data_IF_361596380086
#
_entry.id   IF_361596380086
#
_cell.length_a   1.000
_cell.length_b   1.000
_cell.length_c   1.000
_cell.angle_alpha   90.00
_cell.angle_beta   90.00
_cell.angle_gamma   90.00
#
_symmetry.space_group_name_H-M   'P 1'
#
loop_
_entity.id
_entity.type
_entity.pdbx_description
1 polymer ?
#
# COMPACT_ATOMS: atom_id res chain seq x y z
N UNK A 1 23.46 -7.48 -14.77
CA UNK A 1 22.23 -8.00 -15.34
C UNK A 1 21.52 -9.45 -15.25
N UNK A 2 21.07 -10.26 -14.63
CA UNK A 2 20.75 -11.40 -15.33
C UNK A 2 20.48 -11.79 -16.53
N UNK A 3 21.03 -12.30 -17.61
CA UNK A 3 20.02 -12.88 -18.61
C UNK A 3 18.41 -13.48 -18.75
N UNK A 4 17.93 -12.65 -19.53
CA UNK A 4 16.10 -13.40 -19.43
C UNK A 4 15.99 -14.52 -19.68
N UNK A 5 16.78 -15.53 -20.41
CA UNK A 5 17.27 -17.01 -20.63
C UNK A 5 17.28 -17.55 -19.32
N UNK A 6 17.90 -16.83 -18.63
CA UNK A 6 18.37 -17.65 -17.43
C UNK A 6 16.88 -17.66 -16.28
N UNK A 7 16.31 -15.99 -15.90
CA UNK A 7 14.87 -16.19 -15.48
C UNK A 7 13.93 -16.82 -15.54
N UNK A 8 14.32 -17.12 -17.24
CA UNK A 8 13.25 -18.11 -17.37
C UNK A 8 13.48 -19.49 -17.27
N UNK A 9 14.48 -19.99 -17.04
CA UNK A 9 15.01 -21.23 -17.31
C UNK A 9 14.63 -21.44 -15.23
N UNK A 10 15.22 -21.03 -14.70
CA UNK A 10 15.03 -20.78 -13.26
C UNK A 10 12.89 -20.00 -12.67
N UNK A 11 12.49 -20.44 -13.78
CA UNK A 11 10.89 -20.06 -13.55
C UNK A 11 10.85 -18.59 -12.49
N UNK A 12 11.28 -17.84 -12.55
CA UNK A 12 11.45 -16.53 -11.71
C UNK A 12 10.09 -15.74 -11.94
N UNK A 13 9.68 -15.99 -12.95
CA UNK A 13 8.04 -15.08 -13.02
C UNK A 13 6.97 -16.22 -12.48
N UNK A 14 7.12 -17.34 -12.25
CA UNK A 14 6.19 -18.07 -11.38
C UNK A 14 6.19 -17.57 -9.89
N UNK A 15 8.11 -17.26 -9.91
CA UNK A 15 7.62 -16.49 -8.26
C UNK A 15 7.13 -15.30 -7.95
N UNK A 16 7.35 -14.36 -8.83
CA UNK A 16 6.54 -13.02 -8.57
C UNK A 16 5.03 -13.10 -8.85
N UNK A 17 4.53 -14.14 -9.58
CA UNK A 17 3.19 -14.15 -10.16
C UNK A 17 2.23 -14.78 -8.85
N UNK A 18 3.19 -16.12 -7.86
CA UNK A 18 3.32 -16.53 -6.35
C UNK A 18 3.46 -14.87 -5.42
N UNK A 19 4.18 -14.55 -5.88
CA UNK A 19 4.04 -13.24 -4.65
C UNK A 19 3.46 -12.35 -4.57
N UNK A 20 2.79 -11.73 -6.05
CA UNK A 20 1.78 -10.89 -6.50
C UNK A 20 0.47 -11.30 -6.07
N UNK A 21 0.06 -12.84 -5.74
CA UNK A 21 -1.00 -13.21 -5.22
C UNK A 21 -1.20 -13.17 -3.56
N UNK A 22 -0.38 -12.53 -2.94
CA UNK A 22 -0.39 -12.27 -1.15
C UNK A 22 -0.31 -10.82 -1.54
N UNK A 23 -0.46 -10.05 -2.60
CA UNK A 23 -0.65 -8.68 -2.86
C UNK A 23 -2.28 -8.39 -2.35
N UNK A 24 -2.66 -7.40 -1.29
CA UNK A 24 -4.20 -7.09 -0.97
C UNK A 24 -4.24 -5.81 -1.62
N UNK A 25 -3.15 -4.67 -2.82
CA UNK A 25 -3.78 -3.69 -3.10
C UNK A 25 -3.16 -3.75 -4.61
N UNK A 26 -3.59 -3.53 -5.96
CA UNK A 26 -3.28 -3.43 -7.39
C UNK A 26 -2.09 -3.21 -7.27
N UNK A 27 -1.96 -1.75 -6.53
CA UNK A 27 -0.48 -1.07 -6.56
C UNK A 27 0.40 -2.84 -5.96
N UNK A 28 0.28 -3.03 -4.75
CA UNK A 28 1.27 -3.97 -4.01
C UNK A 28 1.81 -4.99 -5.48
N UNK A 29 0.50 -5.18 -6.01
CA UNK A 29 0.54 -6.56 -7.03
C UNK A 29 1.30 -5.84 -8.28
N UNK A 30 1.10 -4.73 -8.84
CA UNK A 30 2.22 -4.21 -9.65
C UNK A 30 3.39 -4.27 -9.17
N UNK A 31 3.90 -3.48 -7.92
CA UNK A 31 5.51 -3.79 -7.19
C UNK A 31 6.20 -5.03 -7.42
N UNK A 32 5.20 -6.36 -6.80
CA UNK A 32 6.15 -7.15 -7.01
C UNK A 32 6.23 -7.63 -8.70
N UNK A 33 5.63 -7.74 -9.57
CA UNK A 33 5.27 -8.10 -10.44
C UNK A 33 6.55 -7.60 -11.69
N UNK A 34 6.96 -6.34 -10.69
CA UNK A 34 7.97 -5.35 -11.65
C UNK A 34 9.25 -5.66 -10.51
N UNK A 35 9.44 -6.73 -9.92
CA UNK A 35 10.58 -7.05 -8.78
C UNK A 35 11.55 -7.88 -10.19
N UNK A 36 12.69 -7.63 -9.91
CA UNK A 36 13.97 -8.06 -10.48
C UNK A 36 15.32 -8.51 -9.49
N UNK A 37 15.58 -9.28 -9.97
CA UNK A 37 16.70 -9.80 -9.04
C UNK A 37 18.19 -9.03 -9.39
N UNK A 38 18.32 -8.75 -7.67
CA UNK A 38 19.43 -7.87 -7.34
C UNK A 38 20.99 -8.34 -7.70
N UNK A 39 21.88 -7.71 -7.63
CA UNK A 39 23.20 -8.11 -7.76
C UNK A 39 24.34 -7.44 -7.08
N UNK A 40 23.79 -6.68 -6.67
CA UNK A 40 24.75 -5.77 -5.58
C UNK A 40 24.23 -6.04 -4.10
N UNK A 41 25.20 -6.36 -3.73
CA UNK A 41 25.43 -7.15 -1.81
C UNK A 41 25.17 -6.18 -1.33
N UNK A 42 24.37 -4.86 -1.37
CA UNK A 42 24.58 -4.08 -0.20
C UNK A 42 22.88 -3.86 -0.70
N UNK A 43 22.47 -3.67 -1.94
CA UNK A 43 21.18 -3.69 -2.08
C UNK A 43 20.46 -4.91 -1.57
N UNK A 44 21.16 -6.33 -1.41
CA UNK A 44 20.71 -7.75 -1.23
C UNK A 44 20.32 -7.89 0.16
N UNK A 45 21.31 -7.12 0.99
CA UNK A 45 21.27 -7.41 2.24
C UNK A 45 20.09 -6.46 2.80
N UNK A 46 19.78 -5.10 2.58
CA UNK A 46 19.17 -4.24 2.63
C UNK A 46 17.37 -4.89 2.54
N UNK A 47 17.18 -5.31 1.16
CA UNK A 47 16.11 -6.01 0.93
C UNK A 47 15.96 -7.20 2.02
N UNK A 48 16.59 -8.02 2.47
CA UNK A 48 16.88 -9.12 3.15
C UNK A 48 16.43 -8.94 4.71
N UNK A 49 16.92 -7.71 5.16
CA UNK A 49 16.53 -7.30 6.55
C UNK A 49 15.27 -6.91 6.25
N UNK A 50 14.50 -6.11 5.34
CA UNK A 50 13.33 -5.75 5.28
C UNK A 50 12.60 -7.06 5.23
N UNK A 51 12.57 -8.01 4.85
CA UNK A 51 12.24 -8.75 4.52
C UNK A 51 11.94 -9.58 6.42
N UNK A 52 12.98 -9.91 6.70
CA UNK A 52 13.52 -9.98 8.58
C UNK A 52 12.54 -9.53 9.02
N UNK A 53 12.86 -8.08 9.14
CA UNK A 53 11.87 -7.32 9.87
C UNK A 53 10.26 -7.66 9.70
N UNK A 54 9.80 -7.60 8.56
CA UNK A 54 8.55 -7.75 8.33
C UNK A 54 8.13 -9.03 9.21
N UNK A 55 8.91 -10.27 8.87
CA UNK A 55 8.76 -11.61 9.55
C UNK A 55 8.36 -11.23 11.03
N UNK A 56 9.44 -10.48 11.95
CA UNK A 56 9.60 -10.29 13.16
C UNK A 56 8.07 -9.51 13.44
N UNK A 57 7.61 -8.42 12.75
CA UNK A 57 6.24 -8.21 12.59
C UNK A 57 5.19 -8.87 12.85
N UNK A 58 5.06 -9.92 11.49
CA UNK A 58 4.47 -10.68 11.72
C UNK A 58 4.32 -11.51 12.87
N UNK A 59 5.39 -12.24 13.50
CA UNK A 59 5.61 -12.93 14.38
C UNK A 59 4.68 -12.46 15.71
N UNK A 60 5.12 -11.32 15.93
CA UNK A 60 4.39 -10.17 16.96
C UNK A 60 3.26 -10.04 17.25
N UNK A 61 2.69 -9.49 16.23
CA UNK A 61 1.20 -8.89 15.73
C UNK A 61 0.30 -9.88 15.73
N UNK A 62 0.75 -11.08 15.11
CA UNK A 62 -0.04 -12.12 14.18
C UNK A 62 -0.45 -11.89 12.99
N UNK A 63 -1.08 -11.27 13.02
CA UNK A 63 -1.50 -10.45 12.14
C UNK A 63 -1.36 -9.13 11.44
N UNK A 64 -0.96 -8.39 10.19
CA UNK A 64 -0.17 -6.91 10.13
C UNK A 64 -1.97 -6.35 9.51
N UNK A 65 -2.17 -5.35 9.67
CA UNK A 65 -3.79 -5.03 9.63
C UNK A 65 -3.26 -4.57 7.99
N UNK A 66 -2.79 -4.95 6.93
CA UNK A 66 -2.99 -4.41 5.87
C UNK A 66 -4.13 -4.65 5.14
N UNK A 67 -4.87 -3.25 4.99
CA UNK A 67 -6.50 -3.49 4.41
C UNK A 67 -6.18 -3.20 2.76
N UNK A 68 -6.75 -4.04 2.22
CA UNK A 68 -7.24 -3.79 0.71
C UNK A 68 -7.87 -2.25 0.12
N UNK A 69 -7.33 -1.70 -0.70
CA UNK A 69 -8.66 -0.66 -1.43
C UNK A 69 -8.18 -0.33 -2.68
N UNK A 70 -8.76 0.16 -3.66
CA UNK A 70 -8.81 -0.14 -4.60
C UNK A 70 -7.67 1.02 -5.27
N UNK A 71 -7.42 1.13 -6.65
CA UNK A 71 -5.94 2.10 -7.28
C UNK A 71 -6.74 3.30 -7.30
N UNK A 72 -6.52 4.17 -6.61
CA UNK A 72 -6.98 5.80 -6.19
C UNK A 72 -5.95 6.67 -7.63
N UNK A 73 -4.94 6.19 -7.75
CA UNK A 73 -3.85 6.77 -9.09
C UNK A 73 -4.65 8.06 -10.10
N UNK A 74 -5.86 7.15 -10.40
CA UNK A 74 -7.11 7.82 -11.61
C UNK A 74 -7.46 8.79 -11.26
N UNK A 75 -7.79 8.81 -9.95
CA UNK A 75 -8.67 9.78 -9.24
C UNK A 75 -8.19 10.81 -8.60
N UNK A 76 -6.76 10.39 -8.11
CA UNK A 76 -5.68 11.76 -7.90
C UNK A 76 -5.73 12.92 -8.99
N UNK A 77 -5.73 11.68 -10.46
CA UNK A 77 -4.86 12.33 -11.55
C UNK A 77 -5.87 13.44 -12.01
N UNK A 78 -7.12 12.59 -11.80
CA UNK A 78 -8.35 13.44 -12.22
C UNK A 78 -8.18 15.00 -11.85
N UNK A 79 -8.54 14.64 -10.02
CA UNK A 79 -8.64 15.89 -9.38
C UNK A 79 -7.65 16.96 -9.48
N UNK A 80 -6.02 16.40 -9.71
CA UNK A 80 -5.26 17.67 -9.85
C UNK A 80 -5.83 18.23 -11.05
N UNK A 81 -5.93 17.99 -12.17
CA UNK A 81 -6.93 18.71 -13.05
C UNK A 81 -7.97 19.79 -13.03
N UNK A 82 -8.12 19.83 -11.75
CA UNK A 82 -9.58 20.02 -11.29
C UNK A 82 -11.01 19.14 -11.49
N UNK A 83 -11.29 18.40 -11.70
CA UNK A 83 -12.53 17.68 -12.42
C UNK A 83 -12.67 17.27 -10.35
N UNK A 84 -14.38 17.25 -10.51
CA UNK A 84 -15.06 16.78 -10.07
C UNK A 84 -15.11 15.41 -9.42
N UNK A 85 -14.99 14.69 -8.57
CA UNK A 85 -15.08 13.09 -8.27
C UNK A 85 -16.60 13.21 -7.85
N UNK A 86 -17.09 12.22 -8.32
CA UNK A 86 -18.06 11.64 -7.79
C UNK A 86 -17.83 10.48 -6.44
N UNK A 87 -19.03 10.28 -5.38
CA UNK A 87 -19.28 9.64 -4.44
C UNK A 87 -18.14 8.46 -4.56
N UNK A 88 -18.19 7.91 -5.23
CA UNK A 88 -17.69 6.37 -5.66
C UNK A 88 -16.36 6.46 -5.33
N UNK A 89 -15.20 7.38 -6.72
CA UNK A 89 -14.29 7.68 -6.64
C UNK A 89 -13.94 8.90 -4.95
N UNK A 90 -14.49 9.41 -4.41
CA UNK A 90 -14.26 9.92 -2.95
C UNK A 90 -14.13 8.83 -2.14
N UNK A 91 -15.10 8.02 -1.82
CA UNK A 91 -15.32 6.65 -0.90
C UNK A 91 -13.99 5.73 -1.09
N UNK A 92 -13.39 6.14 -2.24
CA UNK A 92 -12.35 4.69 -2.51
C UNK A 92 -11.19 6.04 -2.03
N UNK A 93 -11.00 6.87 -2.08
CA UNK A 93 -10.23 7.63 -1.75
C UNK A 93 -10.00 7.32 -0.28
N UNK A 94 -11.69 8.02 0.15
CA UNK A 94 -11.00 7.52 1.84
C UNK A 94 -11.10 5.94 2.42
N UNK A 95 -10.94 5.14 1.67
CA UNK A 95 -10.72 3.90 2.02
C UNK A 95 -9.08 3.89 1.84
N UNK A 96 -8.35 4.13 0.80
CA UNK A 96 -6.73 4.73 0.85
C UNK A 96 -6.27 5.21 2.07
N UNK A 97 -6.94 6.46 2.60
CA UNK A 97 -6.29 7.15 3.53
C UNK A 97 -6.53 6.50 5.12
N UNK A 98 -8.12 5.73 5.19
CA UNK A 98 -7.99 4.61 6.58
C UNK A 98 -7.52 3.15 6.20
N UNK A 99 -6.77 2.75 5.50
CA UNK A 99 -5.59 2.05 4.95
C UNK A 99 -4.48 2.08 5.27
N UNK A 100 -4.01 3.74 4.70
CA UNK A 100 -2.86 3.92 5.33
C UNK A 100 -2.55 4.42 6.61
N UNK A 101 -3.61 5.08 6.87
CA UNK A 101 -3.44 5.63 8.19
C UNK A 101 -3.45 4.19 9.38
N UNK A 102 -4.03 3.06 9.19
CA UNK A 102 -3.87 1.22 10.10
C UNK A 102 -2.87 1.42 10.07
N UNK A 103 -1.89 0.89 8.85
CA UNK A 103 -0.58 0.20 8.58
C UNK A 103 -0.05 1.52 9.18
N UNK A 104 0.48 2.29 8.70
CA UNK A 104 1.01 3.44 9.60
C UNK A 104 1.35 2.92 11.43
N UNK A 105 -0.03 3.18 12.21
CA UNK A 105 -0.71 2.82 13.09
C UNK A 105 -0.05 1.58 13.65
N UNK A 106 0.08 0.60 12.76
CA UNK A 106 0.37 -0.35 13.15
C UNK A 106 1.87 -1.14 12.95
N UNK A 107 2.33 -0.02 12.20
CA UNK A 107 4.22 -0.81 11.86
C UNK A 107 5.32 0.41 12.69
N UNK A 108 4.66 1.39 13.02
CA UNK A 108 5.15 2.61 13.89
C UNK A 108 5.27 2.38 15.28
N UNK A 109 5.79 1.06 15.47
CA UNK A 109 5.60 0.98 16.88
C UNK A 109 6.60 0.33 17.77
N UNK A 110 7.92 -0.16 16.91
CA UNK A 110 9.17 -0.94 17.22
C UNK A 110 10.11 -0.88 16.91
N UNK A 111 10.77 0.92 16.51
CA UNK A 111 11.61 0.97 16.18
C UNK A 111 12.70 0.74 16.54
N UNK A 112 13.40 0.18 17.87
CA UNK A 112 14.67 -0.69 18.12
C UNK A 112 14.69 -1.87 17.47
N UNK A 113 13.65 -2.91 16.76
CA UNK A 113 13.64 -3.99 16.25
C UNK A 113 13.27 -3.73 15.08
N UNK A 114 12.64 -2.82 14.77
CA UNK A 114 11.88 -3.02 13.07
C UNK A 114 12.60 -1.42 12.51
N UNK A 115 13.54 -0.97 12.52
CA UNK A 115 13.81 0.31 12.06
C UNK A 115 13.76 0.90 10.42
N UNK A 116 13.77 -0.48 9.71
CA UNK A 116 13.46 0.01 8.64
C UNK A 116 11.91 0.30 8.10
N UNK A 117 10.76 -1.06 8.26
CA UNK A 117 9.71 -1.24 8.40
C UNK A 117 9.29 0.28 9.01
N UNK A 118 9.47 0.24 9.85
CA UNK A 118 9.09 1.53 10.77
C UNK A 118 9.64 2.77 10.15
N UNK A 119 10.60 2.80 9.32
CA UNK A 119 10.96 4.39 8.42
C UNK A 119 9.95 4.23 6.99
N UNK A 120 10.07 2.93 6.67
CA UNK A 120 9.02 3.39 5.14
C UNK A 120 7.33 3.25 5.75
N UNK A 121 7.19 3.30 6.72
CA UNK A 121 5.77 3.28 7.30
C UNK A 121 5.58 4.99 8.49
N UNK A 122 7.06 5.44 8.71
CA UNK A 122 6.68 6.60 9.04
C UNK A 122 6.69 7.88 7.66
N UNK A 123 6.63 6.96 6.52
CA UNK A 123 6.72 8.33 5.42
C UNK A 123 5.05 8.24 5.02
N UNK A 124 4.41 7.56 5.46
CA UNK A 124 2.52 7.37 5.09
C UNK A 124 2.24 8.75 5.99
N UNK A 125 1.54 9.60 4.98
CA UNK A 125 0.67 10.49 5.94
C UNK A 125 -0.63 10.29 5.92
N UNK A 126 -1.17 11.07 7.00
CA UNK A 126 -2.31 10.73 7.80
C UNK A 126 -3.11 12.01 7.73
N UNK A 127 -4.52 11.82 6.98
CA UNK A 127 -5.39 12.89 6.13
C UNK A 127 -6.34 12.35 6.87
N UNK A 128 -6.84 12.53 8.38
CA UNK A 128 -8.12 12.25 9.60
C UNK A 128 -9.09 13.25 8.89
N UNK A 129 -8.89 14.54 8.47
CA UNK A 129 -9.83 15.35 8.47
C UNK A 129 -10.91 15.51 7.09
N UNK A 130 -9.78 15.22 6.12
CA UNK A 130 -9.75 14.66 4.98
C UNK A 130 -10.88 13.24 4.69
N UNK A 131 -10.41 12.05 5.60
CA UNK A 131 -11.46 10.96 5.39
C UNK A 131 -12.73 11.32 6.24
N UNK A 132 -12.61 12.15 7.43
CA UNK A 132 -13.26 12.34 8.33
C UNK A 132 -15.06 12.86 7.20
N UNK A 133 -13.87 13.85 6.46
CA UNK A 133 -15.55 15.02 5.37
C UNK A 133 -15.97 14.43 4.64
N UNK A 134 -14.96 13.45 3.72
CA UNK A 134 -15.48 12.70 2.96
C UNK A 134 -16.57 11.88 3.05
N UNK A 135 -16.04 10.95 4.08
CA UNK A 135 -17.37 10.11 5.24
C UNK A 135 -18.48 10.61 5.80
N UNK A 136 -18.16 11.90 6.25
CA UNK A 136 -19.21 12.17 6.98
C UNK A 136 -20.12 13.32 5.27
N UNK A 137 -19.88 13.52 4.62
CA UNK A 137 -20.95 14.21 3.18
C UNK A 137 -21.31 13.04 2.47
N UNK A 138 -20.79 11.31 1.97
CA UNK A 138 -21.69 10.53 1.48
C UNK A 138 -21.63 9.10 2.29
N UNK A 139 -22.92 8.89 2.03
CA UNK A 139 -23.47 7.81 2.87
C UNK A 139 -23.88 6.36 2.07
N UNK A 140 -23.09 6.10 1.09
CA UNK A 140 -22.97 5.56 0.33
C UNK A 140 -22.60 6.16 -1.42
N UNK A 141 -22.47 5.16 -2.34
CA UNK A 141 -22.03 5.56 -3.69
C UNK A 141 -22.94 6.40 -4.39
N UNK A 142 -24.44 6.30 -4.10
CA UNK A 142 -25.16 6.87 -4.78
C UNK A 142 -26.08 7.88 -3.66
N UNK A 143 -25.85 7.91 -2.59
CA UNK A 143 -26.68 8.89 -1.57
C UNK A 143 -25.52 9.82 -0.86
N UNK A 144 -25.71 10.84 -1.02
CA UNK A 144 -24.70 12.06 0.00
C UNK A 144 -25.87 12.76 1.19
N UNK A 145 -24.95 12.97 2.33
CA UNK A 145 -25.65 13.26 3.68
C UNK A 145 -26.39 15.07 3.19
N UNK A 146 -27.60 14.76 3.76
CA UNK A 146 -27.90 16.33 3.84
C UNK A 146 -27.29 17.29 4.58
N UNK A 147 -26.46 17.02 5.17
CA UNK A 147 -25.35 17.87 5.90
C UNK A 147 -24.00 17.96 5.01
N UNK A 148 -24.14 17.38 3.62
CA UNK A 148 -22.58 17.36 3.06
C UNK A 148 -21.63 18.76 2.60
N UNK A 149 -23.20 19.82 2.49
CA UNK A 149 -22.90 21.41 2.35
C UNK A 149 -22.97 22.13 3.75
N UNK A 150 -22.29 23.06 3.86
CA UNK A 150 -23.29 24.10 4.69
C UNK A 150 -24.17 25.03 4.19
#
# INVERSE_FOLDING_TARGET
MMKERTLRVLEFIKILDMLASFAVTDMGREACEKLTPLSDLAQVNEALEETEEAQVILTYLGDIPLIGFPDVRPYLTLAAKGAALNPKALLSVAECLRASRAARSALVTDRDNTPRITGLASHLQTFRQLEDAITGAIISEEELSDHASP
#
